data_IF_517858776100
#
_entry.id   IF_517858776100
#
_cell.length_a   1.000
_cell.length_b   1.000
_cell.length_c   1.000
_cell.angle_alpha   90.00
_cell.angle_beta   90.00
_cell.angle_gamma   90.00
#
_symmetry.space_group_name_H-M   'P 1'
#
loop_
_entity.id
_entity.type
_entity.pdbx_description
1 polymer ?
#
# COMPACT_ATOMS: atom_id res chain seq x y z
N UNK A 1 -6.89 7.67 7.85
CA UNK A 1 -7.71 6.49 7.43
C UNK A 1 -8.46 7.26 6.01
N UNK A 2 -9.49 7.88 5.98
CA UNK A 2 -10.15 8.56 4.72
C UNK A 2 -9.04 8.66 3.82
N UNK A 3 -8.27 9.68 3.86
CA UNK A 3 -7.35 10.13 3.28
C UNK A 3 -6.73 9.43 2.64
N UNK A 4 -6.06 8.37 3.75
CA UNK A 4 -4.84 7.77 3.04
C UNK A 4 -5.29 6.40 2.07
N UNK A 5 -6.73 5.79 2.11
CA UNK A 5 -7.17 4.92 2.08
C UNK A 5 -7.44 5.28 0.51
N UNK A 6 -8.21 6.58 0.72
CA UNK A 6 -8.50 7.05 -0.80
C UNK A 6 -6.88 7.32 -1.88
N UNK A 7 -5.98 7.56 -1.54
CA UNK A 7 -4.71 7.28 -1.83
C UNK A 7 -4.65 5.68 -2.43
N UNK A 8 -4.12 4.95 -1.89
CA UNK A 8 -4.24 3.74 -1.54
C UNK A 8 -5.06 2.68 -3.17
N UNK A 9 -6.60 3.43 -3.29
CA UNK A 9 -7.33 3.15 -4.07
C UNK A 9 -7.11 3.43 -4.95
N UNK A 10 -6.52 4.32 -5.18
CA UNK A 10 -6.26 5.55 -6.47
C UNK A 10 -5.20 4.70 -7.12
N UNK A 11 -3.97 4.90 -6.49
CA UNK A 11 -2.56 4.08 -7.02
C UNK A 11 -3.18 3.02 -7.38
N UNK A 12 -3.96 1.78 -6.61
CA UNK A 12 -4.52 0.33 -7.26
C UNK A 12 -4.92 0.47 -8.77
N UNK A 13 -6.63 1.66 -8.81
CA UNK A 13 -6.86 1.98 -9.49
C UNK A 13 -6.29 2.24 -11.16
N UNK A 14 -5.24 3.61 -10.94
CA UNK A 14 -4.78 3.69 -11.56
C UNK A 14 -3.56 3.07 -12.03
N UNK A 15 -2.64 1.92 -11.29
CA UNK A 15 -1.63 0.84 -12.26
C UNK A 15 -2.53 -0.17 -12.77
N UNK A 16 -3.84 -0.55 -12.23
CA UNK A 16 -4.35 -1.61 -13.25
C UNK A 16 -5.06 -0.58 -14.63
N UNK A 17 -5.60 0.23 -14.51
CA UNK A 17 -5.86 0.96 -15.78
C UNK A 17 -4.88 1.32 -16.75
N UNK A 18 -3.60 1.95 -16.16
CA UNK A 18 -2.44 1.79 -17.08
C UNK A 18 -1.41 0.69 -17.27
N UNK A 19 -1.07 -0.06 -16.62
CA UNK A 19 -0.79 -1.13 -16.69
C UNK A 19 -0.63 -2.35 -18.36
N UNK A 20 -2.25 -2.37 -18.69
CA UNK A 20 -2.33 -3.18 -20.11
C UNK A 20 -2.01 -1.98 -21.52
N UNK A 21 -1.83 -0.34 -21.15
CA UNK A 21 -1.18 0.22 -21.83
C UNK A 21 0.39 0.88 -21.94
N UNK A 22 0.96 0.21 -21.01
CA UNK A 22 2.14 0.58 -21.52
C UNK A 22 2.96 -0.45 -22.10
N UNK A 23 3.47 0.08 -23.24
CA UNK A 23 4.04 -0.70 -24.70
C UNK A 23 4.85 -1.54 -24.05
N UNK A 24 4.82 -2.92 -24.84
CA UNK A 24 5.96 -4.15 -23.81
C UNK A 24 6.92 -3.99 -25.60
N UNK A 25 8.25 -4.61 -25.70
CA UNK A 25 9.53 -4.41 -26.03
C UNK A 25 8.93 -5.01 -27.50
N UNK A 26 8.37 -5.25 -28.33
CA UNK A 26 7.75 -6.16 -29.33
C UNK A 26 6.39 -4.61 -30.29
N UNK A 27 6.04 -4.01 -29.08
CA UNK A 27 5.60 -2.66 -29.94
C UNK A 27 6.36 -1.85 -30.61
N UNK A 28 6.02 -1.14 -31.74
CA UNK A 28 7.24 -0.50 -32.66
C UNK A 28 7.41 0.97 -31.68
N UNK A 29 6.45 1.47 -31.35
CA UNK A 29 6.48 2.92 -30.27
C UNK A 29 6.75 2.44 -28.83
N UNK A 30 7.78 1.39 -28.39
CA UNK A 30 8.30 1.31 -27.16
C UNK A 30 9.18 1.80 -26.70
N UNK A 31 9.16 2.57 -25.70
CA UNK A 31 9.67 2.87 -24.62
C UNK A 31 10.54 2.47 -23.26
N UNK A 32 11.48 2.15 -23.58
CA UNK A 32 12.27 1.50 -22.31
C UNK A 32 12.17 2.20 -20.65
N UNK A 33 12.53 3.66 -21.04
CA UNK A 33 11.86 4.88 -19.89
C UNK A 33 10.27 4.60 -19.30
N UNK A 34 9.24 4.63 -20.17
CA UNK A 34 8.29 4.33 -19.84
C UNK A 34 7.60 3.01 -18.82
N UNK A 35 8.45 2.35 -19.26
CA UNK A 35 8.19 1.31 -18.27
C UNK A 35 9.05 1.37 -16.68
N UNK A 36 10.45 1.75 -16.65
CA UNK A 36 11.14 2.01 -15.57
C UNK A 36 10.55 3.30 -15.18
N UNK A 37 10.01 4.38 -15.25
CA UNK A 37 9.18 5.40 -14.89
C UNK A 37 7.92 4.81 -14.49
N UNK A 38 6.95 3.77 -14.55
CA UNK A 38 6.27 2.88 -14.52
C UNK A 38 5.83 2.00 -13.35
N UNK A 39 7.36 0.97 -13.44
CA UNK A 39 8.22 0.17 -12.07
C UNK A 39 8.01 1.12 -11.09
N UNK A 40 8.93 2.12 -10.99
CA UNK A 40 9.39 3.22 -10.48
C UNK A 40 7.72 3.75 -9.62
N UNK A 41 6.72 3.79 -10.31
CA UNK A 41 5.61 4.58 -9.83
C UNK A 41 4.84 3.24 -8.63
N UNK A 42 4.88 1.98 -9.40
CA UNK A 42 4.43 0.76 -8.98
C UNK A 42 5.05 0.05 -7.12
N UNK A 43 6.23 0.76 -7.43
CA UNK A 43 6.87 0.53 -6.46
C UNK A 43 7.11 1.14 -4.93
N UNK A 44 7.16 2.61 -5.70
CA UNK A 44 6.70 4.16 -4.22
C UNK A 44 4.88 3.49 -3.78
N UNK A 45 3.90 3.07 -4.65
CA UNK A 45 2.68 2.79 -4.44
C UNK A 45 2.78 1.48 -2.87
N UNK A 46 3.71 0.51 -3.47
CA UNK A 46 3.61 -0.51 -2.80
C UNK A 46 4.63 0.06 -1.42
N UNK A 47 5.17 0.58 -1.44
CA UNK A 47 5.71 0.93 -0.43
C UNK A 47 5.53 1.88 0.73
N UNK A 48 4.57 2.44 0.18
CA UNK A 48 3.22 3.60 0.57
C UNK A 48 2.55 2.89 1.61
N UNK A 49 1.75 1.55 0.92
CA UNK A 49 0.87 0.61 1.62
C UNK A 49 1.39 0.06 2.75
N UNK A 50 2.77 -0.41 2.25
CA UNK A 50 3.67 -1.20 3.57
C UNK A 50 3.55 -0.41 4.62
N UNK A 51 4.14 1.02 4.91
CA UNK A 51 4.50 1.48 5.24
C UNK A 51 3.17 2.07 6.36
N UNK A 52 2.12 2.16 5.03
CA UNK A 52 0.47 2.76 6.45
C UNK A 52 0.76 1.62 6.73
N UNK A 53 0.25 0.01 6.40
CA UNK A 53 -0.07 -1.25 7.93
C UNK A 53 0.93 -1.35 8.45
N UNK A 54 1.98 -0.72 8.44
CA UNK A 54 3.45 -1.04 9.67
C UNK A 54 2.94 -0.23 10.35
N UNK A 55 2.87 1.35 10.13
CA UNK A 55 2.59 2.47 11.47
C UNK A 55 1.22 2.12 12.29
N UNK A 56 0.62 1.52 11.15
CA UNK A 56 -1.40 1.11 12.13
C UNK A 56 -0.84 0.02 12.89
N UNK A 57 -0.04 -1.41 12.82
CA UNK A 57 0.36 -2.51 13.75
C UNK A 57 1.10 -2.24 14.86
N UNK A 58 2.23 -1.36 14.42
CA UNK A 58 2.94 -0.80 15.61
C UNK A 58 3.03 0.26 16.74
N UNK A 59 2.01 0.68 15.84
CA UNK A 59 1.70 2.36 16.76
C UNK A 59 0.24 2.46 17.04
N UNK A 60 -0.40 2.75 15.88
CA UNK A 60 -1.95 3.25 15.92
C UNK A 60 -2.82 2.26 16.84
N UNK A 61 -3.41 0.96 16.11
CA UNK A 61 -3.85 -0.06 16.56
C UNK A 61 -3.68 -0.39 18.52
N UNK A 62 -2.19 -0.35 18.85
CA UNK A 62 -2.13 -0.73 20.04
C UNK A 62 -2.54 0.65 20.94
N UNK A 63 -1.82 1.83 20.78
CA UNK A 63 -2.62 2.81 21.03
C UNK A 63 -4.06 3.23 21.11
N UNK A 64 -4.73 3.04 19.92
CA UNK A 64 -6.22 2.87 20.17
C UNK A 64 -7.11 1.87 21.02
N UNK A 65 -6.16 0.77 21.32
CA UNK A 65 -6.89 -0.16 22.28
C UNK A 65 -6.29 0.20 23.61
N UNK A 66 -5.28 0.52 23.86
CA UNK A 66 -4.95 1.39 25.28
C UNK A 66 -5.79 2.37 25.81
N UNK A 67 -6.35 3.28 24.96
CA UNK A 67 -6.94 4.43 24.96
C UNK A 67 -8.79 3.81 25.41
N UNK A 68 -8.89 2.79 24.46
CA UNK A 68 -10.13 2.46 24.41
C UNK A 68 -10.48 1.33 25.91
N UNK A 69 -9.56 1.19 26.25
CA UNK A 69 -9.41 -0.34 27.64
C UNK A 69 -10.06 -1.59 26.94
N UNK A 70 -9.93 -1.85 25.95
CA UNK A 70 -10.51 -2.87 24.78
C UNK A 70 -9.00 -4.21 24.38
N UNK A 71 -8.81 -4.97 24.61
CA UNK A 71 -7.34 -5.25 24.36
C UNK A 71 -8.44 -6.33 23.13
N UNK A 72 -7.47 -6.33 21.99
CA UNK A 72 -7.75 -7.28 20.93
C UNK A 72 -8.68 -6.95 19.71
N UNK A 73 -9.71 -5.56 20.31
CA UNK A 73 -10.35 -4.10 19.51
C UNK A 73 -9.60 -4.16 17.65
N UNK A 74 -8.73 -4.03 17.78
CA UNK A 74 -8.00 -4.19 16.30
C UNK A 74 -7.67 -5.73 15.96
N UNK A 75 -7.71 -6.54 16.47
CA UNK A 75 -7.21 -7.75 15.81
C UNK A 75 -7.64 -8.24 14.49
N UNK A 76 -8.94 -7.91 14.14
CA UNK A 76 -9.80 -8.15 13.04
C UNK A 76 -8.99 -7.32 11.52
N UNK A 77 -8.75 -5.91 11.91
CA UNK A 77 -8.06 -5.41 10.89
C UNK A 77 -6.70 -5.91 10.30
N UNK A 78 -6.11 -6.04 11.81
CA UNK A 78 -4.68 -6.75 11.83
C UNK A 78 -4.57 -8.43 11.25
N UNK A 79 -5.48 -9.07 10.90
CA UNK A 79 -5.43 -10.56 10.34
C UNK A 79 -5.69 -10.33 8.85
N UNK A 80 -6.45 -9.21 8.42
CA UNK A 80 -6.75 -8.83 7.46
C UNK A 80 -5.85 -8.82 6.39
N UNK A 81 -4.81 -7.89 7.30
CA UNK A 81 -3.34 -7.47 6.75
C UNK A 81 -2.50 -8.68 5.82
N UNK A 82 -2.94 -9.87 6.35
CA UNK A 82 -2.39 -11.01 6.37
C UNK A 82 -2.38 -11.40 4.94
N UNK A 83 -3.44 -11.32 4.67
CA UNK A 83 -4.44 -12.03 3.65
C UNK A 83 -3.68 -11.06 2.16
N UNK A 84 -3.26 -9.81 2.06
CA UNK A 84 -2.81 -9.17 0.91
C UNK A 84 -1.29 -8.58 0.72
N UNK A 85 -0.79 -8.85 2.19
CA UNK A 85 0.78 -8.63 2.44
C UNK A 85 1.93 -9.49 1.42
N UNK A 86 1.93 -10.54 1.29
CA UNK A 86 2.39 -11.12 0.70
C UNK A 86 2.37 -10.55 -1.45
N UNK A 87 1.17 -10.31 -1.79
CA UNK A 87 1.02 -10.32 -2.98
C UNK A 87 1.69 -8.96 -2.96
N UNK A 88 1.64 -7.69 -1.79
CA UNK A 88 2.47 -6.54 -2.28
C UNK A 88 3.75 -6.69 -2.58
N UNK A 89 4.30 -7.83 -1.38
CA UNK A 89 5.82 -8.41 -1.24
C UNK A 89 6.11 -8.91 -2.83
N UNK A 90 5.78 -9.53 -3.65
CA UNK A 90 5.57 -10.14 -4.84
C UNK A 90 5.87 -8.87 -5.85
N UNK A 91 4.29 -7.79 -5.57
CA UNK A 91 4.90 -6.85 -6.76
C UNK A 91 5.82 -6.00 -6.76
N UNK A 92 6.13 -5.95 -5.23
CA UNK A 92 7.63 -5.19 -5.03
C UNK A 92 9.11 -6.05 -5.49
N UNK A 93 9.15 -7.05 -5.06
CA UNK A 93 9.67 -8.03 -5.88
C UNK A 93 9.72 -8.08 -7.64
N UNK A 94 8.92 -8.23 -7.98
CA UNK A 94 8.56 -7.65 -9.71
C UNK A 94 8.93 -6.69 -10.38
N UNK A 95 8.93 -5.52 -9.52
CA UNK A 95 8.94 -4.43 -9.97
C UNK A 95 10.98 -4.05 -10.21
N UNK A 96 11.59 -4.77 -9.15
CA UNK A 96 12.72 -4.98 -8.71
C UNK A 96 13.55 -5.29 -9.35
N UNK A 97 13.23 -6.80 -9.91
CA UNK A 97 14.09 -7.81 -11.01
C UNK A 97 13.62 -7.77 -12.12
N UNK A 98 12.87 -7.61 -12.20
CA UNK A 98 12.19 -7.32 -13.86
C UNK A 98 12.84 -6.47 -15.03
N UNK A 99 13.09 -6.73 -15.95
CA UNK A 99 14.32 -6.06 -16.93
C UNK A 99 12.70 -5.23 -18.02
N UNK A 100 13.15 -4.19 -18.01
CA UNK A 100 12.18 -3.44 -18.78
C UNK A 100 11.78 -3.68 -20.02
N UNK A 101 12.39 -4.60 -20.64
CA UNK A 101 12.53 -5.41 -22.18
C UNK A 101 11.25 -6.77 -21.73
N UNK A 102 11.06 -6.90 -20.63
CA UNK A 102 10.81 -8.25 -19.92
C UNK A 102 9.01 -8.18 -19.73
N UNK A 103 8.67 -6.71 -19.68
CA UNK A 103 7.59 -6.35 -19.20
C UNK A 103 6.30 -6.85 -20.17
N UNK A 104 5.35 -7.57 -19.48
CA UNK A 104 4.07 -7.10 -19.97
C UNK A 104 2.95 -7.49 -18.83
N UNK A 105 1.68 -6.73 -19.08
CA UNK A 105 0.30 -6.60 -18.20
C UNK A 105 -0.34 -8.39 -18.30
N UNK A 106 -0.74 -8.78 -19.30
CA UNK A 106 -1.61 -10.35 -18.82
C UNK A 106 -0.30 -11.46 -19.76
N UNK A 107 -0.52 -12.49 -19.25
CA UNK A 107 0.18 -13.77 -19.61
C UNK A 107 0.74 -14.34 -18.48
N UNK A 108 1.55 -15.58 -18.38
CA UNK A 108 2.22 -16.40 -17.61
C UNK A 108 3.53 -15.27 -17.38
N UNK A 109 3.42 -14.92 -16.21
CA UNK A 109 4.37 -14.45 -15.32
C UNK A 109 4.15 -12.85 -15.40
N UNK A 110 3.07 -12.55 -15.99
CA UNK A 110 2.81 -11.09 -16.36
C UNK A 110 1.95 -10.28 -15.20
N UNK A 111 2.18 -9.14 -14.84
CA UNK A 111 1.83 -8.37 -13.54
C UNK A 111 0.95 -8.29 -13.18
N UNK A 112 -0.50 -8.40 -13.99
CA UNK A 112 -1.45 -9.35 -14.14
C UNK A 112 -1.58 -10.26 -12.69
N UNK A 113 -1.16 -11.02 -12.89
CA UNK A 113 -1.08 -12.78 -12.06
C UNK A 113 -0.42 -12.16 -10.44
N UNK A 114 0.43 -11.47 -10.18
CA UNK A 114 0.71 -10.99 -9.21
C UNK A 114 -0.55 -9.91 -8.57
N UNK A 115 -0.94 -9.04 -9.39
CA UNK A 115 -1.99 -8.41 -8.51
C UNK A 115 -3.23 -8.70 -8.43
N UNK A 116 -3.71 -9.37 -9.00
CA UNK A 116 -5.37 -9.81 -9.02
C UNK A 116 -5.84 -10.37 -7.76
N UNK A 117 -5.14 -11.52 -7.06
CA UNK A 117 -5.27 -12.02 -5.92
C UNK A 117 -4.97 -11.24 -4.69
N UNK A 118 -4.50 -10.78 -4.73
CA UNK A 118 -4.64 -9.61 -3.33
C UNK A 118 -4.99 -8.01 -3.81
N UNK A 119 -5.33 -7.84 -4.54
CA UNK A 119 -6.55 -6.94 -5.01
C UNK A 119 -7.61 -6.49 -4.36
N UNK A 120 -8.36 -7.49 -4.30
CA UNK A 120 -9.52 -7.99 -3.75
C UNK A 120 -9.20 -7.94 -2.16
N UNK A 121 -8.45 -8.95 -1.58
CA UNK A 121 -8.32 -8.74 -0.32
C UNK A 121 -8.09 -7.28 0.68
N UNK A 122 -7.32 -6.40 -0.61
CA UNK A 122 -6.91 -4.79 0.19
C UNK A 122 -8.23 -3.95 0.30
N UNK A 123 -8.57 -4.41 -1.19
CA UNK A 123 -9.96 -3.70 -1.04
C UNK A 123 -11.00 -3.72 0.13
N UNK A 124 -11.38 -5.29 0.31
CA UNK A 124 -12.37 -5.40 1.79
C UNK A 124 -11.59 -5.10 2.66
N UNK A 125 -10.18 -5.08 3.38
CA UNK A 125 -9.33 -4.39 4.27
C UNK A 125 -10.22 -2.95 4.63
N UNK A 126 -10.15 -2.30 3.02
CA UNK A 126 -9.85 -0.81 3.43
C UNK A 126 -11.48 -0.35 3.54
N UNK A 127 -12.19 -1.05 3.47
CA UNK A 127 -13.98 -0.70 3.64
C UNK A 127 -14.42 -1.44 5.06
N UNK A 128 -13.86 -2.57 5.24
CA UNK A 128 -13.94 -2.94 6.60
C UNK A 128 -13.76 -2.43 7.94
N UNK A 129 -12.41 -1.59 7.77
CA UNK A 129 -11.68 -0.90 8.62
C UNK A 129 -12.64 0.13 9.10
N UNK A 130 -13.16 0.68 8.04
CA UNK A 130 -14.61 1.95 7.97
C UNK A 130 -15.62 1.12 9.34
N UNK A 131 -15.72 0.18 9.34
CA UNK A 131 -16.96 -0.12 10.66
C UNK A 131 -16.18 -0.28 12.31
N UNK A 132 -15.02 -0.26 11.88
CA UNK A 132 -14.51 -0.60 13.23
C UNK A 132 -14.38 1.21 13.82
N UNK A 133 -13.84 1.67 13.01
CA UNK A 133 -13.83 3.23 13.31
C UNK A 133 -15.07 3.92 14.03
N UNK A 134 -16.53 3.47 13.23
CA UNK A 134 -17.63 4.09 13.15
C UNK A 134 -18.09 3.25 14.67
N UNK A 135 -17.50 2.02 15.18
CA UNK A 135 -17.54 1.52 16.51
C UNK A 135 -17.11 1.74 17.84
N UNK A 136 -16.00 2.93 17.17
CA UNK A 136 -15.28 3.74 18.34
C UNK A 136 -16.43 5.04 18.75
N UNK A 137 -17.70 5.06 18.08
CA UNK A 137 -18.18 6.34 18.04
C UNK A 137 -18.55 7.16 19.82
N UNK A 138 -18.51 6.05 20.49
CA UNK A 138 -18.99 6.18 22.06
C UNK A 138 -17.97 6.71 23.14
N UNK A 139 -16.46 6.36 22.18
CA UNK A 139 -15.07 6.88 23.47
C UNK A 139 -15.14 8.35 22.73
N UNK A 140 -14.01 8.78 24.07
CA UNK A 140 -13.92 10.37 23.93
C UNK A 140 -13.42 10.90 22.49
N UNK A 141 -13.75 11.55 22.45
CA UNK A 141 -12.94 12.19 20.85
C UNK A 141 -12.05 12.85 20.83
N UNK A 142 -11.94 13.36 21.89
CA UNK A 142 -10.51 14.34 22.08
C UNK A 142 -9.24 13.38 22.21
N UNK A 143 -9.78 12.53 23.33
CA UNK A 143 -8.28 11.61 23.76
C UNK A 143 -8.26 11.05 22.03
N UNK A 144 -9.23 10.26 21.37
CA UNK A 144 -8.97 9.51 20.35
C UNK A 144 -8.07 9.99 19.27
N UNK A 145 -8.70 11.55 18.93
CA UNK A 145 -8.14 12.44 18.52
C UNK A 145 -6.28 12.35 18.33
N UNK A 146 -5.78 12.84 19.75
CA UNK A 146 -4.34 12.89 20.37
C UNK A 146 -3.76 11.69 20.23
N UNK A 147 -4.73 10.10 20.76
CA UNK A 147 -4.08 8.92 20.17
C UNK A 147 -3.83 8.85 18.50
N UNK A 148 -4.87 9.76 17.91
CA UNK A 148 -4.33 9.76 16.37
C UNK A 148 -3.51 10.73 15.96
N UNK A 149 -2.99 11.81 16.66
CA UNK A 149 -1.78 12.95 16.24
C UNK A 149 -0.98 12.15 16.41
N UNK A 150 -0.59 11.03 17.85
CA UNK A 150 0.56 10.67 17.80
C UNK A 150 1.04 9.58 17.24
N UNK A 151 0.00 8.85 16.39
CA UNK A 151 0.25 7.81 15.22
C UNK A 151 0.90 8.08 14.36
N UNK A 152 -0.13 9.77 13.79
CA UNK A 152 0.32 10.53 12.50
C UNK A 152 2.03 11.01 12.43
N UNK A 153 2.53 11.29 13.75
CA UNK A 153 3.84 12.37 13.97
C UNK A 153 5.12 10.74 13.87
N UNK A 154 4.40 9.86 14.28
CA UNK A 154 5.03 8.51 13.99
C UNK A 154 5.20 8.04 12.78
N UNK A 155 4.31 7.95 11.94
CA UNK A 155 4.18 7.77 10.28
C UNK A 155 4.96 8.79 9.97
N UNK A 156 5.23 10.26 9.99
CA UNK A 156 5.77 11.00 9.41
C UNK A 156 7.69 10.95 9.74
N UNK A 157 7.88 10.90 11.08
CA UNK A 157 9.02 10.68 11.07
C UNK A 157 9.53 9.30 10.29
N UNK A 158 8.81 8.28 10.31
CA UNK A 158 9.30 6.74 10.15
C UNK A 158 9.14 7.04 8.83
N UNK A 159 8.35 7.51 8.02
CA UNK A 159 8.15 7.71 5.98
C UNK A 159 8.82 8.90 5.64
N UNK A 160 9.89 8.43 4.84
CA UNK A 160 10.49 9.41 4.16
C UNK A 160 11.11 8.83 2.57
N UNK A 161 11.72 10.60 2.36
CA UNK A 161 11.97 9.62 0.65
C UNK A 161 12.84 8.61 0.36
N UNK A 162 14.21 8.41 1.23
CA UNK A 162 15.14 7.62 1.65
C UNK A 162 14.32 6.38 0.98
N UNK A 163 13.08 5.69 1.66
CA UNK A 163 12.06 5.10 1.32
C UNK A 163 12.28 4.56 0.41
N UNK A 164 11.62 5.70 -0.65
CA UNK A 164 11.59 5.20 -2.26
C UNK A 164 13.07 5.38 -3.02
N UNK A 165 13.83 5.68 -3.03
CA UNK A 165 15.19 5.56 -3.16
C UNK A 165 16.29 4.55 -2.65
N UNK A 166 15.86 3.44 -3.65
CA UNK A 166 16.79 2.27 -3.61
C UNK A 166 18.02 2.45 -4.24
N UNK A 167 18.49 3.12 -4.90
CA UNK A 167 19.41 3.67 -5.84
C UNK A 167 20.25 4.91 -4.94
N UNK A 168 21.66 4.82 -5.16
CA UNK A 168 22.22 6.10 -4.51
C UNK A 168 22.22 6.87 -5.48
N UNK A 169 21.55 7.95 -5.31
CA UNK A 169 21.88 9.16 -6.39
C UNK A 169 22.72 10.00 -6.26
N UNK A 170 24.20 9.68 -7.09
CA UNK A 170 24.95 10.47 -7.23
C UNK A 170 24.77 11.30 -8.25
N UNK A 171 24.49 12.95 -7.32
CA UNK A 171 24.93 13.99 -7.95
C UNK A 171 26.07 14.54 -8.46
#
# INVERSE_FOLDING_TARGET
MTHVHNVIIRGLNSIIQQAPYVKTSTDPTYSQKDVEDFFFYVSCWVKMVEHHHWTEETSIFPEIEKFSGKPGFMDDPKHQHEAFHGGLERLLAYTQSTKPQDYHWDGPGGMKEIVDPFSEPLMHHLYAEIDVFLAMKDLDSTGLRKTWEKGEEIAKQSGNLSMLMSIPCII
#
